data_IF_672265733008
#
_entry.id   IF_672265733008
#
_cell.length_a   1.000
_cell.length_b   1.000
_cell.length_c   1.000
_cell.angle_alpha   90.00
_cell.angle_beta   90.00
_cell.angle_gamma   90.00
#
_symmetry.space_group_name_H-M   'P 1'
#
loop_
_entity.id
_entity.type
_entity.pdbx_description
1 polymer ?
#
# COMPACT_ATOMS: atom_id res chain seq x y z
N UNK A 1 9.46 -14.06 -4.42
CA UNK A 1 10.99 -14.00 -4.27
C UNK A 1 11.40 -15.02 -4.71
N UNK A 2 11.21 -16.56 -3.50
CA UNK A 2 11.85 -18.06 -3.72
C UNK A 2 10.96 -18.54 -5.23
N UNK A 3 9.99 -18.36 -5.43
CA UNK A 3 9.39 -19.02 -6.64
C UNK A 3 9.91 -18.08 -8.10
N UNK A 4 9.96 -17.20 -8.02
CA UNK A 4 11.04 -16.66 -9.48
C UNK A 4 12.12 -17.07 -9.22
N UNK A 5 13.03 -17.34 -8.28
CA UNK A 5 14.30 -17.38 -8.01
C UNK A 5 14.18 -19.45 -8.61
N UNK A 6 13.26 -20.39 -7.90
CA UNK A 6 13.41 -21.60 -8.69
C UNK A 6 12.71 -21.33 -10.08
N UNK A 7 11.98 -20.74 -10.48
CA UNK A 7 11.85 -20.51 -12.29
C UNK A 7 12.74 -20.16 -12.96
N UNK A 8 13.59 -19.77 -12.24
CA UNK A 8 14.87 -18.54 -12.84
C UNK A 8 14.74 -17.11 -13.61
N UNK A 9 13.50 -16.86 -13.45
CA UNK A 9 12.46 -15.35 -13.94
C UNK A 9 13.56 -14.71 -12.75
N UNK A 10 13.69 -14.78 -12.09
CA UNK A 10 14.37 -13.51 -11.32
C UNK A 10 15.27 -13.08 -11.77
N UNK A 11 14.97 -11.40 -11.70
CA UNK A 11 16.00 -10.38 -12.76
C UNK A 11 16.34 -9.55 -11.07
N UNK A 12 17.11 -9.84 -11.04
CA UNK A 12 18.57 -8.55 -9.77
C UNK A 12 18.74 -7.59 -10.17
N UNK A 13 18.77 -6.71 -9.14
CA UNK A 13 19.37 -5.09 -9.73
C UNK A 13 18.16 -4.26 -9.88
N UNK A 14 16.89 -4.63 -10.09
CA UNK A 14 15.49 -4.20 -9.90
C UNK A 14 14.73 -4.25 -8.22
N UNK A 15 14.35 -2.69 -8.10
CA UNK A 15 13.55 -2.55 -6.88
C UNK A 15 12.09 -3.54 -7.24
N UNK A 16 11.64 -3.75 -5.75
CA UNK A 16 10.47 -4.55 -5.58
C UNK A 16 9.47 -3.68 -4.74
N UNK A 17 8.56 -2.72 -5.17
CA UNK A 17 7.78 -2.81 -3.99
C UNK A 17 6.65 -2.45 -3.99
N UNK A 18 6.36 -3.51 -2.68
CA UNK A 18 4.85 -3.85 -2.18
C UNK A 18 3.97 -2.99 -1.42
N UNK A 19 3.34 -2.17 -1.84
CA UNK A 19 2.14 -1.08 -1.20
C UNK A 19 0.55 -1.83 -1.29
N UNK A 20 0.17 -0.58 -0.62
CA UNK A 20 -1.34 -1.34 -1.00
C UNK A 20 -1.75 -1.32 -2.23
N UNK A 21 -1.07 -1.19 -3.44
CA UNK A 21 -1.94 -1.45 -5.10
C UNK A 21 -1.29 -2.58 -5.46
N UNK A 22 -0.11 -2.96 -4.84
CA UNK A 22 -0.18 -4.81 -4.86
C UNK A 22 -0.35 -5.77 -3.95
N UNK A 23 -0.94 -5.33 -3.05
CA UNK A 23 -1.44 -5.57 -1.80
C UNK A 23 -0.72 -6.43 -0.73
N UNK A 24 0.52 -5.64 -0.92
CA UNK A 24 1.55 -6.18 -0.25
C UNK A 24 1.31 -5.74 1.36
N UNK A 25 0.23 -4.79 1.73
CA UNK A 25 -0.09 -4.31 3.14
C UNK A 25 -1.98 -3.80 2.62
N UNK A 26 -2.65 -3.88 3.56
CA UNK A 26 -3.99 -3.94 3.70
C UNK A 26 -4.37 -4.14 5.15
N UNK A 27 -6.04 -3.33 5.04
CA UNK A 27 -6.46 -4.21 5.95
C UNK A 27 -7.08 -5.79 6.76
N UNK A 28 -6.66 -5.88 7.35
CA UNK A 28 -7.26 -7.47 7.55
C UNK A 28 -8.49 -8.01 7.20
N UNK A 29 -9.09 -9.00 6.74
CA UNK A 29 -10.06 -9.04 6.27
C UNK A 29 -11.79 -9.13 7.72
N UNK A 30 -10.90 -9.66 8.84
CA UNK A 30 -11.98 -9.84 9.94
C UNK A 30 -12.09 -8.32 10.92
N UNK A 31 -11.24 -7.21 10.24
CA UNK A 31 -11.37 -5.95 11.07
C UNK A 31 -12.96 -5.29 10.84
N UNK A 32 -13.83 -5.96 9.72
CA UNK A 32 -14.72 -5.22 9.05
C UNK A 32 -15.92 -5.60 10.16
N UNK A 33 -15.93 -6.73 11.40
CA UNK A 33 -16.88 -6.82 12.14
C UNK A 33 -16.67 -6.21 13.39
N UNK A 34 -15.79 -5.64 13.54
CA UNK A 34 -14.55 -4.78 14.75
C UNK A 34 -15.17 -3.06 14.80
N UNK A 35 -15.19 -2.78 13.70
CA UNK A 35 -15.24 -1.61 13.34
C UNK A 35 -16.39 -1.06 12.56
N UNK A 36 -17.11 0.31 12.36
CA UNK A 36 -18.43 0.63 12.34
C UNK A 36 -18.55 0.78 10.54
N UNK A 37 -19.07 0.70 9.86
CA UNK A 37 -19.15 0.52 8.43
C UNK A 37 -18.40 2.06 8.08
N UNK A 38 -19.27 3.04 8.62
CA UNK A 38 -18.55 4.27 8.00
C UNK A 38 -17.19 4.32 7.88
N UNK A 39 -17.02 4.03 9.32
CA UNK A 39 -15.09 4.08 9.17
C UNK A 39 -14.54 3.24 8.03
N UNK A 40 -15.22 1.90 7.89
CA UNK A 40 -14.44 1.15 6.98
C UNK A 40 -15.02 1.85 5.51
N UNK A 41 -15.70 2.43 5.11
CA UNK A 41 -16.57 2.98 3.90
C UNK A 41 -14.62 4.19 3.66
N UNK A 42 -14.82 5.19 5.09
CA UNK A 42 -13.91 6.52 5.14
C UNK A 42 -12.13 5.35 4.48
N UNK A 43 -11.67 4.55 5.30
CA UNK A 43 -10.51 3.71 4.83
C UNK A 43 -10.52 3.14 3.37
N UNK A 44 -11.17 2.82 3.26
CA UNK A 44 -11.36 1.98 1.39
C UNK A 44 -11.61 3.33 0.71
N UNK A 45 -12.26 4.26 0.56
CA UNK A 45 -12.32 5.77 -0.26
C UNK A 45 -10.59 6.12 -0.80
N UNK A 46 -10.34 6.65 1.18
CA UNK A 46 -8.43 6.83 0.82
C UNK A 46 -7.78 5.68 0.26
N UNK A 47 -8.18 4.36 0.71
CA UNK A 47 -7.04 3.78 0.03
C UNK A 47 -7.17 3.46 -1.51
N UNK A 48 -8.21 3.99 -2.02
CA UNK A 48 -8.37 4.09 -3.54
C UNK A 48 -7.60 5.25 -3.83
N UNK A 49 -8.16 6.17 -3.14
CA UNK A 49 -7.28 7.47 -3.58
C UNK A 49 -5.62 7.36 -3.69
N UNK A 50 -4.94 6.45 -2.59
CA UNK A 50 -3.73 6.35 -2.51
C UNK A 50 -3.19 4.78 -3.99
N UNK A 51 -4.21 4.03 -4.33
CA UNK A 51 -4.15 3.48 -5.49
C UNK A 51 -4.23 3.71 -6.68
N UNK A 52 -5.08 4.66 -6.79
CA UNK A 52 -5.14 5.82 -8.30
C UNK A 52 -3.68 6.76 -7.99
N UNK A 53 -3.04 7.06 -7.16
CA UNK A 53 -2.30 7.79 -6.87
C UNK A 53 -2.01 9.29 -6.95
N UNK A 54 -3.50 9.57 -6.59
CA UNK A 54 -3.60 10.85 -6.11
C UNK A 54 -3.40 11.24 -5.12
N UNK A 55 -3.45 10.31 -3.97
CA UNK A 55 -2.63 10.38 -2.60
C UNK A 55 -1.09 9.83 -2.84
N UNK A 56 0.33 10.38 -3.22
CA UNK A 56 1.59 10.12 -2.51
C UNK A 56 1.93 9.70 -1.32
N UNK A 57 1.61 9.32 -0.46
CA UNK A 57 2.37 8.71 0.75
C UNK A 57 3.71 9.13 1.03
N UNK A 58 4.46 9.86 1.79
CA UNK A 58 5.52 10.11 1.96
C UNK A 58 6.35 9.03 2.85
N UNK A 59 7.63 9.13 2.26
CA UNK A 59 9.06 7.84 2.34
C UNK A 59 9.40 8.31 3.04
N UNK A 60 10.07 9.69 3.20
CA UNK A 60 10.39 10.49 3.89
C UNK A 60 10.32 11.30 4.35
N UNK A 61 11.25 11.88 5.71
CA UNK A 61 10.99 13.00 6.61
C UNK A 61 10.58 14.42 5.96
N UNK A 62 11.96 14.76 4.90
CA UNK A 62 11.17 15.82 3.80
C UNK A 62 9.97 16.14 2.90
N UNK A 63 10.14 14.31 2.17
CA UNK A 63 8.12 14.51 1.48
C UNK A 63 7.26 14.68 2.61
N UNK A 64 7.47 14.21 3.74
CA UNK A 64 6.20 14.55 5.07
C UNK A 64 6.08 15.96 5.10
N UNK A 65 7.08 16.66 5.52
CA UNK A 65 7.14 18.19 5.95
C UNK A 65 6.71 18.76 4.81
N UNK A 66 6.63 18.66 3.27
CA UNK A 66 6.25 19.07 2.37
C UNK A 66 4.90 18.70 1.97
N UNK A 67 4.07 17.53 2.87
CA UNK A 67 2.49 17.22 2.20
C UNK A 67 1.82 18.13 3.78
N UNK A 68 2.45 18.89 4.96
CA UNK A 68 2.08 19.47 6.15
C UNK A 68 2.23 20.78 6.02
N UNK A 69 3.05 21.18 5.07
CA UNK A 69 3.16 22.98 5.26
C UNK A 69 2.12 23.20 4.62
#
# INVERSE_FOLDING_TARGET
>A
LAKSIVEGTFKGGSEKVYGLKEGGVGIAEDTKNLIPQDVMDYVNKEAEKIKNGEIKIPRTEEEYNQLVK
#
